data_IF_461142343793
#
_entry.id   IF_461142343793
#
_cell.length_a   1.000
_cell.length_b   1.000
_cell.length_c   1.000
_cell.angle_alpha   90.00
_cell.angle_beta   90.00
_cell.angle_gamma   90.00
#
_symmetry.space_group_name_H-M   'P 1'
#
loop_
_entity.id
_entity.type
_entity.pdbx_description
1 polymer ?
#
# COMPACT_ATOMS: atom_id res chain seq x y z
N UNK A 1 7.20 16.89 -11.08
CA UNK A 1 5.85 16.83 -10.82
C UNK A 1 5.45 17.29 -11.37
N UNK A 2 3.71 16.01 -11.62
CA UNK A 2 2.73 16.25 -12.80
C UNK A 2 2.09 18.19 -12.48
N UNK A 3 1.87 18.94 -11.68
CA UNK A 3 1.50 19.85 -11.79
C UNK A 3 2.32 21.07 -11.88
N UNK A 4 3.79 20.88 -12.19
CA UNK A 4 4.70 21.76 -12.97
C UNK A 4 4.65 21.42 -14.45
N UNK A 5 4.66 20.26 -14.76
CA UNK A 5 4.52 20.01 -16.38
C UNK A 5 3.14 20.75 -17.14
N UNK A 6 2.06 20.40 -16.00
CA UNK A 6 0.49 21.17 -16.69
C UNK A 6 0.73 22.51 -16.62
N UNK A 7 1.05 23.26 -15.76
CA UNK A 7 1.26 24.50 -15.55
C UNK A 7 2.17 25.22 -16.47
N UNK A 8 3.11 24.67 -16.97
CA UNK A 8 4.54 24.98 -17.83
C UNK A 8 3.84 25.07 -19.35
N UNK A 9 2.94 24.84 -19.41
CA UNK A 9 1.90 24.92 -20.81
C UNK A 9 1.75 26.18 -21.23
N UNK A 10 1.12 27.15 -20.22
CA UNK A 10 -0.05 27.73 -20.00
C UNK A 10 0.98 29.01 -19.58
N UNK A 11 1.83 29.02 -18.34
CA UNK A 11 2.42 30.19 -17.77
C UNK A 11 4.15 29.94 -17.81
N UNK A 12 4.48 31.08 -17.41
CA UNK A 12 5.83 30.96 -17.30
C UNK A 12 6.47 32.49 -16.00
N UNK A 13 6.99 32.30 -15.17
CA UNK A 13 7.61 33.28 -14.57
C UNK A 13 8.52 32.22 -13.29
N UNK A 14 9.82 33.50 -13.21
CA UNK A 14 11.24 32.99 -12.51
C UNK A 14 10.65 32.33 -11.09
N UNK A 15 11.55 31.28 -10.84
CA UNK A 15 10.69 30.51 -9.47
C UNK A 15 9.89 29.58 -9.40
N UNK A 16 9.21 29.30 -10.75
CA UNK A 16 7.93 28.45 -10.52
C UNK A 16 8.10 27.41 -9.91
N UNK A 17 9.13 26.63 -10.75
CA UNK A 17 8.86 24.88 -10.18
C UNK A 17 9.30 25.29 -8.76
N UNK A 18 10.27 26.05 -7.82
CA UNK A 18 10.21 26.11 -6.84
C UNK A 18 8.58 26.02 -6.02
N UNK A 19 7.99 27.11 -5.88
CA UNK A 19 6.88 27.27 -5.37
C UNK A 19 6.13 26.98 -5.66
N UNK A 20 5.89 25.58 -6.70
CA UNK A 20 4.47 24.84 -7.18
C UNK A 20 5.28 23.96 -5.91
N UNK A 21 6.46 23.17 -5.87
CA UNK A 21 7.11 22.18 -5.43
C UNK A 21 6.42 22.98 -3.29
N UNK A 22 6.64 23.38 -3.30
CA UNK A 22 6.72 23.92 -1.80
C UNK A 22 5.14 23.69 -1.29
N UNK A 23 4.33 24.27 -2.58
CA UNK A 23 2.57 24.42 -2.37
C UNK A 23 2.01 23.01 -2.10
N UNK A 24 2.64 22.43 -3.33
CA UNK A 24 2.27 20.75 -3.28
C UNK A 24 2.72 20.22 -2.11
N UNK A 25 3.57 20.61 -1.59
CA UNK A 25 4.61 20.09 -0.31
C UNK A 25 3.66 20.47 0.93
N UNK A 26 3.42 21.49 0.95
CA UNK A 26 2.21 22.23 1.93
C UNK A 26 0.46 21.49 2.14
N UNK A 27 0.37 21.59 1.08
CA UNK A 27 -1.08 21.19 0.42
C UNK A 27 -1.68 19.42 0.89
N UNK A 28 -2.57 19.39 2.08
CA UNK A 28 -2.79 18.43 3.13
C UNK A 28 -3.64 16.97 2.25
N UNK A 29 -4.08 17.71 1.10
CA UNK A 29 -4.73 16.93 0.25
C UNK A 29 -4.09 15.84 -0.95
N UNK A 30 -3.12 16.93 -1.37
CA UNK A 30 -1.84 16.35 -1.75
C UNK A 30 -1.63 15.43 -1.18
N UNK A 31 -0.65 15.81 0.13
CA UNK A 31 -0.13 14.71 1.08
C UNK A 31 -0.97 13.39 1.62
N UNK A 32 -2.00 13.65 1.35
CA UNK A 32 -3.44 12.36 1.94
C UNK A 32 -3.91 11.32 0.41
N UNK A 33 -3.48 12.04 -0.56
CA UNK A 33 -3.76 11.19 -2.29
C UNK A 33 -2.17 10.53 -2.86
N UNK A 34 -1.67 11.04 -2.38
CA UNK A 34 -0.06 10.63 -2.49
C UNK A 34 0.02 9.36 -1.40
N UNK A 35 -0.04 8.53 -2.59
CA UNK A 35 -0.05 7.17 -1.68
C UNK A 35 1.17 6.94 -2.25
N UNK A 36 1.85 6.54 -0.79
CA UNK A 36 3.20 6.17 -0.54
C UNK A 36 3.32 5.49 -1.89
N UNK A 37 4.35 5.63 -2.70
CA UNK A 37 5.05 4.64 -3.31
C UNK A 37 6.14 4.02 -2.72
N UNK A 38 6.11 3.31 -1.58
CA UNK A 38 7.06 2.95 -0.76
C UNK A 38 7.42 1.70 -1.91
N UNK A 39 8.59 1.86 -2.52
CA UNK A 39 9.42 0.60 -2.58
C UNK A 39 8.90 -1.29 -2.09
N UNK A 40 8.14 -1.68 -2.79
CA UNK A 40 7.45 -2.63 -2.61
C UNK A 40 8.38 -3.67 -1.15
N UNK A 41 7.75 -3.70 0.18
CA UNK A 41 8.18 -4.27 1.18
C UNK A 41 9.07 -5.10 1.27
N UNK A 42 10.55 -5.10 0.28
CA UNK A 42 12.07 -5.75 0.36
C UNK A 42 11.47 -6.90 -0.35
N UNK A 43 12.48 -7.93 -0.56
CA UNK A 43 11.88 -9.68 -0.22
C UNK A 43 11.34 -9.79 0.72
N UNK A 44 10.22 -10.74 0.67
CA UNK A 44 9.48 -11.10 1.71
C UNK A 44 10.35 -11.85 2.20
N UNK A 45 10.20 -12.02 3.66
CA UNK A 45 11.57 -13.19 4.32
C UNK A 45 10.73 -14.40 4.13
N UNK A 46 10.88 -15.66 3.65
CA UNK A 46 10.58 -16.76 3.54
C UNK A 46 9.98 -17.35 4.94
N UNK A 47 9.05 -17.89 5.62
CA UNK A 47 9.35 -18.58 6.81
C UNK A 47 9.85 -19.83 6.74
N UNK A 48 10.42 -20.16 7.99
CA UNK A 48 10.93 -20.91 8.19
C UNK A 48 10.24 -22.34 7.47
N UNK A 49 11.22 -22.86 6.52
CA UNK A 49 10.69 -24.41 6.45
C UNK A 49 10.61 -25.41 7.78
N UNK A 50 9.39 -25.63 7.74
CA UNK A 50 8.92 -26.81 8.89
C UNK A 50 9.85 -28.41 8.72
N UNK A 51 10.60 -28.94 9.54
CA UNK A 51 11.11 -29.85 9.67
C UNK A 51 10.54 -31.52 9.49
N UNK A 52 9.35 -30.91 10.40
CA UNK A 52 8.41 -32.45 10.54
C UNK A 52 7.18 -31.87 10.34
N UNK A 53 6.23 -32.86 10.03
CA UNK A 53 4.44 -32.41 9.99
C UNK A 53 4.10 -32.40 11.36
N UNK A 54 3.02 -31.02 10.49
CA UNK A 54 2.76 -30.82 12.20
C UNK A 54 4.04 -29.64 12.90
N UNK A 55 4.80 -29.51 12.44
CA UNK A 55 5.85 -28.37 13.61
C UNK A 55 5.20 -27.05 13.48
N UNK A 56 4.46 -26.78 11.90
CA UNK A 56 4.02 -24.98 11.99
C UNK A 56 2.68 -24.96 11.02
N UNK A 57 1.42 -24.71 12.48
CA UNK A 57 0.14 -24.54 11.68
C UNK A 57 -0.27 -22.80 11.93
N UNK A 58 -0.61 -22.38 10.46
CA UNK A 58 -0.89 -21.41 10.11
C UNK A 58 -2.74 -21.12 10.04
N UNK A 59 -3.41 -20.68 10.18
CA UNK A 59 -4.83 -20.34 11.06
C UNK A 59 -5.09 -18.73 10.04
N UNK A 60 -6.13 -19.07 9.02
CA UNK A 60 -6.08 -17.72 8.24
C UNK A 60 -8.42 -17.79 8.87
N UNK A 61 -8.48 -16.18 8.60
CA UNK A 61 -10.29 -15.90 8.38
C UNK A 61 -10.79 -16.42 7.05
N UNK A 62 -11.63 -16.59 6.26
CA UNK A 62 -12.35 -16.73 5.38
C UNK A 62 -13.75 -16.03 5.46
N UNK A 63 -13.31 -14.58 4.95
CA UNK A 63 -14.49 -13.39 4.79
C UNK A 63 -15.60 -13.68 4.11
N UNK A 64 -16.70 -13.80 3.89
CA UNK A 64 -17.62 -12.94 2.40
C UNK A 64 -17.99 -14.28 1.91
N UNK A 65 -17.83 -15.49 3.14
CA UNK A 65 -18.83 -16.73 2.32
C UNK A 65 -20.47 -16.49 2.77
N UNK A 66 -21.10 -16.43 1.55
CA UNK A 66 -22.64 -16.35 2.33
C UNK A 66 -23.18 -17.41 2.47
N UNK A 67 -22.84 -17.93 3.75
CA UNK A 67 -23.54 -19.34 4.77
C UNK A 67 -24.31 -18.47 5.73
N UNK A 68 -25.39 -18.58 6.25
CA UNK A 68 -26.44 -18.47 7.22
C UNK A 68 -26.13 -18.66 8.68
N UNK A 69 -24.53 -19.02 8.44
CA UNK A 69 -24.06 -18.98 10.15
C UNK A 69 -23.03 -18.12 10.05
N UNK A 70 -23.14 -17.41 11.66
CA UNK A 70 -22.21 -16.14 11.91
C UNK A 70 -20.85 -17.08 12.61
N UNK A 71 -20.43 -18.25 12.15
CA UNK A 71 -19.14 -18.54 12.04
C UNK A 71 -18.63 -18.07 11.17
N UNK A 72 -17.15 -17.55 11.37
CA UNK A 72 -16.06 -17.45 10.66
C UNK A 72 -15.47 -18.65 10.22
N UNK A 73 -15.41 -19.38 9.67
CA UNK A 73 -14.90 -19.96 9.28
C UNK A 73 -13.57 -20.30 9.30
N UNK A 74 -13.13 -20.92 10.23
CA UNK A 74 -11.30 -21.06 10.33
C UNK A 74 -10.81 -22.02 9.63
N UNK A 75 -9.81 -21.54 8.42
CA UNK A 75 -9.06 -22.28 7.46
C UNK A 75 -7.33 -22.83 8.85
N UNK A 76 -7.66 -23.85 8.35
CA UNK A 76 -6.45 -24.83 9.18
C UNK A 76 -5.03 -25.00 8.08
N UNK A 77 -4.02 -24.19 7.72
CA UNK A 77 -3.05 -24.71 6.51
C UNK A 77 -2.14 -24.98 7.52
N UNK A 78 -2.02 -26.85 7.60
CA UNK A 78 -0.43 -27.32 8.22
C UNK A 78 0.28 -27.65 6.82
N UNK A 79 1.49 -26.44 7.20
CA UNK A 79 2.22 -26.21 6.65
C UNK A 79 3.36 -27.36 6.63
#
# INVERSE_FOLDING_TARGET
>A
TKMYQDLKKLFWWPGMKKQISEFVYACLVCQKSKIEHQKPSGLLQPLFVPEWKWDSIAMDFVGGLLTWDYLQVYRIVIK
#
